data_IF_723483014911
#
_entry.id   IF_723483014911
#
_cell.length_a   1.000
_cell.length_b   1.000
_cell.length_c   1.000
_cell.angle_alpha   90.00
_cell.angle_beta   90.00
_cell.angle_gamma   90.00
#
_symmetry.space_group_name_H-M   'P 1'
#
loop_
_entity.id
_entity.type
_entity.pdbx_description
1 polymer ?
#
# COMPACT_ATOMS: atom_id res chain seq x y z
N UNK A 1 24.96 1.56 19.44
CA UNK A 1 24.27 1.73 20.40
C UNK A 1 22.63 1.14 19.92
N UNK A 2 22.07 -0.06 20.55
CA UNK A 2 20.79 0.47 19.92
C UNK A 2 20.15 0.73 21.40
N UNK A 3 19.09 1.96 20.82
CA UNK A 3 18.19 3.18 21.38
C UNK A 3 16.73 2.29 21.54
N UNK A 4 15.99 2.78 23.20
CA UNK A 4 14.81 2.64 23.21
C UNK A 4 13.99 3.11 21.91
N UNK A 5 13.01 1.56 21.51
CA UNK A 5 11.89 2.11 20.32
C UNK A 5 11.41 3.28 20.13
N UNK A 6 10.85 3.95 21.42
CA UNK A 6 10.27 5.32 21.25
C UNK A 6 11.19 6.67 21.00
N UNK A 7 12.53 6.17 21.11
CA UNK A 7 13.97 7.01 19.69
C UNK A 7 13.39 6.99 18.68
N UNK A 8 12.77 6.27 17.64
CA UNK A 8 12.87 5.90 16.54
C UNK A 8 11.42 6.65 16.25
N UNK A 9 10.28 6.19 16.80
CA UNK A 9 9.24 7.40 17.09
C UNK A 9 9.37 8.51 16.84
N UNK A 10 10.22 9.25 17.87
CA UNK A 10 10.65 10.30 18.39
C UNK A 10 11.00 10.97 16.52
N UNK A 11 12.28 10.36 16.14
CA UNK A 11 12.98 10.73 14.83
C UNK A 11 11.99 11.24 13.85
N UNK A 12 10.85 10.80 13.68
CA UNK A 12 9.90 11.12 12.75
C UNK A 12 10.14 13.02 12.91
N UNK A 13 10.32 13.35 13.97
CA UNK A 13 9.95 15.03 13.97
C UNK A 13 11.23 15.59 13.92
N UNK A 14 12.65 14.66 13.72
CA UNK A 14 14.15 14.84 13.67
C UNK A 14 14.50 14.63 12.02
N UNK A 15 15.34 15.69 11.93
CA UNK A 15 15.70 15.67 10.20
C UNK A 15 17.34 14.58 10.48
N UNK A 16 16.61 13.36 9.55
CA UNK A 16 17.77 12.45 9.45
C UNK A 16 17.53 11.71 7.58
N UNK A 17 18.60 10.98 7.15
CA UNK A 17 18.37 10.77 5.67
C UNK A 17 17.12 9.94 5.36
N UNK A 18 16.01 8.95 6.20
CA UNK A 18 15.12 8.49 5.91
C UNK A 18 13.73 9.38 6.37
N UNK A 19 14.18 10.71 6.39
CA UNK A 19 13.06 11.55 6.82
C UNK A 19 11.66 11.92 6.03
N UNK A 20 12.66 12.30 4.47
CA UNK A 20 11.93 12.14 3.65
C UNK A 20 10.96 10.68 2.77
N UNK A 21 11.22 9.74 3.30
CA UNK A 21 11.01 8.50 2.73
C UNK A 21 9.28 7.84 4.09
N UNK A 22 10.04 8.01 5.52
CA UNK A 22 8.17 8.34 5.95
C UNK A 22 7.35 9.29 5.85
N UNK A 23 7.96 11.13 5.75
CA UNK A 23 6.58 11.75 5.64
C UNK A 23 6.15 11.63 4.05
N UNK A 24 7.30 11.31 3.07
CA UNK A 24 6.29 10.88 1.70
C UNK A 24 4.88 9.71 1.94
N UNK A 25 5.38 8.81 2.38
CA UNK A 25 4.17 7.56 2.56
C UNK A 25 3.03 8.36 3.66
N UNK A 26 3.85 8.58 4.43
CA UNK A 26 2.94 9.12 5.91
C UNK A 26 1.54 10.29 5.05
N UNK A 27 2.15 10.93 4.54
CA UNK A 27 1.51 11.84 3.81
C UNK A 27 0.57 11.57 2.59
N UNK A 28 1.20 10.42 1.89
CA UNK A 28 0.23 9.95 1.38
C UNK A 28 -1.36 9.11 1.47
N UNK A 29 -0.85 8.18 2.49
CA UNK A 29 -2.12 8.16 3.36
C UNK A 29 -3.30 8.86 3.81
N UNK A 30 -3.46 10.01 4.35
CA UNK A 30 -3.92 10.82 4.84
C UNK A 30 -4.63 11.51 3.51
N UNK A 31 -4.01 12.10 2.55
CA UNK A 31 -4.31 12.42 1.54
C UNK A 31 -5.36 11.09 0.23
N UNK A 32 -4.92 9.96 0.50
CA UNK A 32 -5.68 9.13 -0.63
C UNK A 32 -7.10 8.81 0.17
N UNK A 33 -7.10 8.91 1.71
CA UNK A 33 -8.15 8.91 2.70
C UNK A 33 -8.95 10.32 2.12
N UNK A 34 -8.22 11.30 2.20
CA UNK A 34 -9.38 11.98 2.26
C UNK A 34 -10.20 12.62 0.83
N UNK A 35 -9.15 11.73 -0.58
CA UNK A 35 -9.56 11.58 -1.85
C UNK A 35 -10.70 11.01 -1.72
N UNK A 36 -10.50 9.67 -1.11
CA UNK A 36 -11.52 8.81 -0.85
C UNK A 36 -12.87 9.34 -0.10
N UNK A 37 -12.69 9.91 0.86
CA UNK A 37 -14.12 10.90 1.62
C UNK A 37 -14.78 11.69 0.45
N UNK A 38 -13.97 12.30 -0.31
CA UNK A 38 -14.60 13.42 -0.98
C UNK A 38 -15.04 12.66 -2.02
N UNK A 39 -15.01 11.55 -3.02
CA UNK A 39 -15.46 11.38 -4.11
C UNK A 39 -16.82 10.09 -4.09
N UNK A 40 -16.56 9.39 -2.62
CA UNK A 40 -17.05 8.18 -2.34
C UNK A 40 -18.84 8.34 -2.88
N UNK A 41 -19.28 9.10 -2.40
CA UNK A 41 -21.16 9.28 -2.46
C UNK A 41 -21.26 9.95 -3.98
N UNK A 42 -19.99 10.88 -4.28
CA UNK A 42 -20.02 11.13 -6.01
C UNK A 42 -20.24 9.51 -6.95
N UNK A 43 -19.69 8.78 -6.85
CA UNK A 43 -18.74 7.28 -7.51
C UNK A 43 -20.07 6.36 -6.91
N UNK A 44 -20.92 6.52 -6.14
CA UNK A 44 -22.34 5.87 -5.73
C UNK A 44 -21.56 4.74 -5.22
N UNK A 45 -20.92 4.90 -4.59
CA UNK A 45 -20.02 3.93 -3.56
C UNK A 45 -21.06 2.78 -2.41
N UNK A 46 -21.39 1.75 -2.73
CA UNK A 46 -22.50 0.37 -1.90
C UNK A 46 -21.82 -0.72 -1.54
N UNK A 47 -20.15 -0.71 -1.57
CA UNK A 47 -19.93 -2.00 -0.27
C UNK A 47 -20.25 -3.20 -1.37
N UNK A 48 -20.80 -2.93 -2.89
CA UNK A 48 -21.29 -4.29 -3.41
C UNK A 48 -20.27 -4.47 -4.11
N UNK A 49 -20.36 -6.02 -4.74
CA UNK A 49 -19.50 -6.40 -5.88
C UNK A 49 -18.82 -5.90 -6.88
N UNK A 50 -19.19 -4.84 -7.01
CA UNK A 50 -18.63 -3.45 -8.19
C UNK A 50 -17.55 -2.67 -7.69
N UNK A 51 -17.91 -2.21 -6.25
CA UNK A 51 -16.84 -1.50 -5.78
C UNK A 51 -15.59 -2.35 -5.19
N UNK A 52 -15.68 -3.66 -4.76
CA UNK A 52 -14.72 -4.95 -4.34
C UNK A 52 -13.67 -4.22 -4.75
N UNK A 53 -13.43 -4.29 -6.16
CA UNK A 53 -11.76 -3.89 -6.23
C UNK A 53 -11.33 -2.71 -6.21
N UNK A 54 -11.96 -1.35 -5.90
CA UNK A 54 -11.79 -0.42 -5.33
C UNK A 54 -11.46 -0.61 -3.94
N UNK A 55 -12.41 -1.06 -2.76
CA UNK A 55 -11.83 -1.43 -1.77
C UNK A 55 -10.64 -1.93 -1.11
N UNK A 56 -10.43 -3.62 -2.47
CA UNK A 56 -9.12 -4.07 -2.32
C UNK A 56 -7.98 -2.86 -2.61
N UNK A 57 -8.30 -2.33 -3.54
CA UNK A 57 -6.97 -1.51 -4.01
C UNK A 57 -7.02 -0.46 -3.00
N UNK A 58 -7.53 0.37 -2.08
CA UNK A 58 -7.64 1.45 -1.13
C UNK A 58 -7.23 0.29 0.03
N UNK A 59 -7.50 -0.66 0.22
CA UNK A 59 -6.56 -1.48 1.63
C UNK A 59 -5.21 -1.82 0.62
N UNK A 60 -5.09 -2.50 0.19
CA UNK A 60 -3.98 -2.76 -0.69
C UNK A 60 -2.85 -1.63 -0.25
N UNK A 61 -2.86 0.11 -0.75
CA UNK A 61 -2.48 0.77 -0.86
C UNK A 61 -2.13 1.42 0.73
N UNK A 62 -3.25 1.48 1.62
CA UNK A 62 -2.80 1.80 2.78
C UNK A 62 -2.30 0.61 3.83
N UNK A 63 -1.94 -0.77 3.10
CA UNK A 63 -1.02 -1.63 3.62
C UNK A 63 0.56 -1.22 3.81
N UNK A 64 0.52 -0.85 2.23
CA UNK A 64 1.62 -0.67 1.87
C UNK A 64 2.46 0.70 2.60
N UNK A 65 1.38 1.66 2.77
CA UNK A 65 2.25 3.05 2.82
C UNK A 65 2.44 2.57 4.63
N UNK A 66 1.89 2.19 5.00
CA UNK A 66 2.18 1.83 6.97
C UNK A 66 3.18 1.35 6.91
N UNK A 67 3.41 -0.20 5.96
CA UNK A 67 4.55 -1.13 6.00
C UNK A 67 5.91 -0.50 5.72
N UNK A 68 6.07 0.88 4.98
CA UNK A 68 7.26 1.37 4.32
C UNK A 68 7.39 1.92 5.23
N UNK A 69 6.18 3.06 5.90
CA UNK A 69 6.63 3.99 6.72
C UNK A 69 6.95 3.18 8.55
N UNK A 70 6.44 1.85 8.41
CA UNK A 70 7.03 1.16 9.53
C UNK A 70 8.20 0.60 9.71
N UNK A 71 9.04 0.57 8.42
CA UNK A 71 10.30 0.22 7.66
C UNK A 71 11.19 1.65 7.81
N UNK A 72 11.02 2.29 6.74
CA UNK A 72 12.08 3.51 7.37
C UNK A 72 11.98 3.97 8.19
N UNK A 73 11.26 4.23 9.79
CA UNK A 73 10.96 4.84 11.06
C UNK A 73 12.01 3.62 11.71
N UNK A 74 11.66 2.94 11.30
CA UNK A 74 12.29 1.60 12.30
C UNK A 74 13.22 0.04 12.35
N UNK A 75 13.97 0.59 10.57
CA UNK A 75 14.90 -0.78 10.18
C UNK A 75 16.55 -0.22 10.91
N UNK A 76 16.93 1.30 11.16
CA UNK A 76 17.99 1.85 12.08
C UNK A 76 17.90 1.26 13.61
N UNK A 77 17.00 0.09 13.82
CA UNK A 77 17.05 -0.01 15.54
C UNK A 77 18.28 -1.61 15.58
N UNK A 78 18.63 -2.21 14.73
CA UNK A 78 19.21 -3.23 14.42
C UNK A 78 19.35 -4.15 13.57
N UNK A 79 20.12 -4.22 13.05
CA UNK A 79 20.35 -5.55 11.83
C UNK A 79 19.43 -6.62 11.46
N UNK A 80 18.52 -7.03 12.54
CA UNK A 80 17.65 -7.88 12.30
C UNK A 80 16.30 -7.26 12.06
N UNK A 81 16.18 -5.74 12.39
CA UNK A 81 15.10 -5.33 12.13
C UNK A 81 15.43 -4.47 11.23
N UNK A 82 16.33 -4.36 10.44
CA UNK A 82 16.29 -3.72 9.27
C UNK A 82 16.36 -4.84 8.10
N UNK A 83 16.85 -6.11 8.24
CA UNK A 83 16.24 -7.39 7.26
C UNK A 83 14.50 -7.27 7.13
N UNK A 84 14.35 -7.36 8.79
CA UNK A 84 12.92 -7.93 8.91
C UNK A 84 11.41 -6.92 8.56
N UNK A 85 12.15 -5.26 8.76
CA UNK A 85 10.64 -4.34 8.13
C UNK A 85 11.29 -4.07 6.70
N UNK A 86 12.35 -3.93 5.89
CA UNK A 86 12.25 -3.79 4.70
C UNK A 86 11.49 -5.56 4.16
N UNK A 87 11.46 -6.61 4.63
CA UNK A 87 10.80 -7.53 4.34
C UNK A 87 9.77 -7.18 4.05
N UNK A 88 9.19 -6.61 5.10
CA UNK A 88 7.32 -6.24 5.39
C UNK A 88 7.55 -5.23 4.35
N UNK A 89 8.31 -4.06 4.09
CA UNK A 89 8.12 -3.32 3.19
C UNK A 89 7.57 -4.08 1.36
N UNK A 90 8.79 -4.91 1.07
CA UNK A 90 8.63 -5.59 0.04
C UNK A 90 6.97 -6.35 0.27
N UNK A 91 6.72 -7.18 1.19
CA UNK A 91 5.36 -7.79 1.26
C UNK A 91 4.49 -6.45 0.89
N UNK A 92 4.74 -5.60 1.16
CA UNK A 92 3.70 -4.10 1.36
C UNK A 92 3.53 -3.94 -0.07
N UNK A 93 4.81 -3.89 -1.49
CA UNK A 93 4.89 -3.70 -2.43
C UNK A 93 3.96 -4.22 -3.56
N UNK A 94 3.99 -5.41 -3.00
CA UNK A 94 3.90 -6.73 -3.82
C UNK A 94 2.51 -6.76 -3.40
N UNK A 95 1.62 -6.40 -2.61
CA UNK A 95 0.10 -6.39 -1.72
C UNK A 95 -0.32 -5.41 -3.11
N UNK A 96 0.01 -4.23 -2.77
CA UNK A 96 -0.10 -3.10 -3.85
C UNK A 96 -0.35 -2.93 -4.85
N UNK A 97 0.83 -3.68 -5.66
CA UNK A 97 1.32 -4.13 -7.10
C UNK A 97 -0.18 -5.16 -7.15
N UNK A 98 -0.14 -5.98 -6.54
CA UNK A 98 -2.00 -6.43 -6.80
C UNK A 98 -2.97 -5.86 -6.99
N UNK A 99 -3.00 -5.07 -5.72
CA UNK A 99 -5.03 -4.29 -5.81
C UNK A 99 -4.68 -3.72 -6.83
N UNK A 100 -3.47 -2.98 -7.21
CA UNK A 100 -3.65 -2.00 -8.74
C UNK A 100 -4.07 -3.12 -9.77
N UNK A 101 -3.22 -4.16 -9.85
CA UNK A 101 -3.40 -4.52 -11.36
C UNK A 101 -5.24 -5.06 -11.31
N UNK A 102 -5.98 -5.47 -9.87
CA UNK A 102 -7.17 -5.98 -9.52
C UNK A 102 -8.24 -4.70 -10.14
N UNK A 103 -7.46 -3.62 -9.53
CA UNK A 103 -8.68 -2.28 -10.21
C UNK A 103 -8.35 -2.32 -11.19
N UNK A 104 -7.35 -1.76 -12.24
CA UNK A 104 -6.83 -2.01 -13.63
C UNK A 104 -8.11 -3.09 -14.23
N UNK A 105 -7.97 -4.54 -13.77
CA UNK A 105 -8.71 -5.63 -14.48
C UNK A 105 -10.31 -5.05 -14.12
N UNK A 106 -10.68 -4.97 -12.99
CA UNK A 106 -12.12 -4.37 -13.22
C UNK A 106 -12.54 -3.43 -13.81
N UNK A 107 -12.03 -2.20 -13.63
CA UNK A 107 -12.30 -0.98 -14.22
C UNK A 107 -11.97 -0.58 -15.57
N UNK A 108 -10.67 -1.06 -16.22
CA UNK A 108 -10.55 -0.45 -17.27
C UNK A 108 -10.92 -1.78 -18.55
N UNK A 109 -10.80 -2.93 -18.20
CA UNK A 109 -11.24 -3.99 -19.26
C UNK A 109 -12.38 -4.09 -19.52
N UNK A 110 -12.54 -4.52 -20.55
CA UNK A 110 -13.92 -4.93 -21.39
C UNK A 110 -14.90 -6.69 -20.63
N UNK A 111 -15.78 -6.38 -20.32
CA UNK A 111 -16.28 -7.63 -20.34
C UNK A 111 -15.51 -8.80 -20.81
N UNK A 112 -15.83 -8.79 -21.90
CA UNK A 112 -15.56 -10.02 -22.97
C UNK A 112 -13.98 -10.32 -22.85
N UNK A 113 -13.42 -9.03 -22.41
CA UNK A 113 -11.79 -9.49 -22.28
C UNK A 113 -11.79 -10.25 -21.42
N UNK A 114 -11.93 -9.34 -20.49
CA UNK A 114 -11.78 -10.17 -18.51
C UNK A 114 -12.26 -11.89 -18.82
N UNK A 115 -13.53 -12.14 -19.45
CA UNK A 115 -14.31 -13.29 -19.74
C UNK A 115 -12.76 -14.54 -20.38
N UNK A 116 -11.95 -13.67 -21.23
CA UNK A 116 -11.25 -14.61 -22.25
C UNK A 116 -9.74 -14.33 -21.60
N UNK A 117 -9.35 -13.04 -20.96
CA UNK A 117 -7.69 -13.28 -20.27
C UNK A 117 -7.95 -13.36 -18.71
N UNK A 118 -9.35 -13.24 -18.19
CA UNK A 118 -9.28 -13.66 -16.49
C UNK A 118 -8.70 -14.89 -15.35
N UNK A 119 -8.48 -15.97 -16.65
CA UNK A 119 -8.27 -17.13 -15.68
C UNK A 119 -6.58 -17.32 -15.67
N UNK A 120 -5.63 -15.94 -16.35
CA UNK A 120 -4.20 -16.12 -16.65
C UNK A 120 -4.14 -14.45 -15.77
N UNK A 121 -4.70 -13.83 -16.21
CA UNK A 121 -4.32 -12.09 -15.35
C UNK A 121 -4.30 -11.89 -14.38
N UNK A 122 -5.05 -12.45 -13.61
CA UNK A 122 -4.96 -12.62 -12.15
C UNK A 122 -3.90 -13.44 -11.52
N UNK A 123 -3.68 -14.76 -11.53
CA UNK A 123 -2.78 -15.46 -11.17
C UNK A 123 -1.73 -15.26 -11.64
N UNK A 124 -1.41 -14.74 -12.86
CA UNK A 124 -0.09 -14.11 -13.55
C UNK A 124 -0.15 -12.95 -12.79
N UNK A 125 -0.48 -11.89 -12.61
CA UNK A 125 -0.42 -10.56 -11.47
C UNK A 125 0.16 -11.32 -9.85
N UNK A 126 -0.33 -12.09 -9.20
CA UNK A 126 -0.07 -12.50 -8.03
C UNK A 126 1.16 -13.29 -8.34
N UNK A 127 1.81 -14.21 -9.32
CA UNK A 127 2.97 -15.05 -9.51
C UNK A 127 4.18 -13.94 -9.90
N UNK A 128 3.63 -13.09 -10.70
CA UNK A 128 5.10 -12.09 -11.07
C UNK A 128 4.90 -10.62 -10.76
N UNK A 129 4.42 -10.62 -9.48
CA UNK A 129 3.95 -9.16 -8.65
C UNK A 129 5.00 -9.10 -7.89
#
# INVERSE_FOLDING_TARGET
IQQDWGCYFLSLFQRHNESLNVWTHLLAAPVLLLRWWANAGALGYTLDAASLPLSLFMVSALTYLILSVTAHLLQSHSERAHYFFFFLDYVGVAVYQYGCSLGHYFYTSEPSWRESIGLFFLPGAAFFG
#
